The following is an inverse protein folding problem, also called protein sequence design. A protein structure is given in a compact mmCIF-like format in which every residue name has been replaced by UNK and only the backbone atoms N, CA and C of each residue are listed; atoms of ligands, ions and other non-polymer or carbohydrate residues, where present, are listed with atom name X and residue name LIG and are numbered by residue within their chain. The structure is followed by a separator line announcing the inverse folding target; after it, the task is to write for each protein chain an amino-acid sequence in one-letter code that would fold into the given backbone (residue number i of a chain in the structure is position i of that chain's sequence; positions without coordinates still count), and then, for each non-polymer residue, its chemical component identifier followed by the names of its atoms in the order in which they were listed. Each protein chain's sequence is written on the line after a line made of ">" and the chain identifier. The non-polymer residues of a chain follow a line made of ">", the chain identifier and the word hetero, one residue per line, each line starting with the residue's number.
data_IF_676390684553
#
_entry.id   IF_676390684553
#
_cell.length_a   1.000
_cell.length_b   1.000
_cell.length_c   1.000
_cell.angle_alpha   90.00
_cell.angle_beta   90.00
_cell.angle_gamma   90.00
#
_symmetry.space_group_name_H-M   'P 1'
#
loop_
_entity.id
_entity.type
_entity.pdbx_description
1 polymer ?
#
# COMPACT_ATOMS: atom_id res chain seq x y z
N UNK A 1 -18.29 53.14 -12.02
CA UNK A 1 -17.51 51.55 -13.01
C UNK A 1 -17.38 51.14 -11.23
N UNK A 2 -17.53 50.13 -11.09
CA UNK A 2 -17.18 49.60 -9.71
C UNK A 2 -16.83 47.82 -9.84
N UNK A 3 -15.89 47.36 -9.25
CA UNK A 3 -15.09 46.37 -8.96
C UNK A 3 -15.47 46.04 -7.86
N UNK A 4 -15.26 44.31 -7.04
CA UNK A 4 -15.16 43.36 -7.86
C UNK A 4 -16.20 42.43 -6.55
N UNK A 5 -16.70 41.59 -6.71
CA UNK A 5 -16.68 40.25 -6.10
C UNK A 5 -15.93 38.81 -6.35
N UNK A 6 -15.07 38.16 -5.59
CA UNK A 6 -14.70 36.76 -5.77
C UNK A 6 -15.99 36.28 -5.11
N UNK A 7 -16.12 35.06 -5.75
CA UNK A 7 -17.00 33.86 -5.25
C UNK A 7 -16.11 33.11 -4.60
N UNK A 8 -16.77 32.51 -3.10
CA UNK A 8 -15.66 31.56 -2.54
C UNK A 8 -16.42 30.11 -2.32
N UNK A 9 -15.62 29.30 -2.12
CA UNK A 9 -15.87 27.93 -1.70
C UNK A 9 -16.89 27.17 -2.50
N UNK A 10 -16.18 26.18 -3.04
CA UNK A 10 -16.23 24.46 -2.59
C UNK A 10 -15.28 23.50 -2.49
N UNK A 11 -13.98 23.38 -1.56
CA UNK A 11 -14.89 22.69 -0.41
C UNK A 11 -15.51 21.03 -0.46
N UNK A 12 -14.31 20.11 -1.03
CA UNK A 12 -14.61 18.69 -1.27
C UNK A 12 -13.03 18.50 -0.44
N UNK A 13 -13.36 17.74 0.66
CA UNK A 13 -12.21 16.68 1.17
C UNK A 13 -11.82 15.58 0.59
N UNK A 14 -10.93 15.92 -0.42
CA UNK A 14 -10.78 14.44 -1.14
C UNK A 14 -9.75 14.46 -0.35
N UNK A 15 -9.81 13.93 1.14
CA UNK A 15 -9.23 13.07 2.70
C UNK A 15 -9.80 12.16 1.79
N UNK A 16 -8.69 10.85 0.79
CA UNK A 16 -8.93 9.55 0.72
C UNK A 16 -8.60 9.41 2.34
N UNK A 17 -9.69 8.89 2.45
CA UNK A 17 -9.76 8.49 4.36
C UNK A 17 -9.01 7.62 4.41
N UNK A 18 -7.33 7.43 4.92
CA UNK A 18 -6.41 6.51 5.32
C UNK A 18 -7.25 5.21 5.86
N UNK A 19 -7.81 4.79 5.18
CA UNK A 19 -8.72 3.07 5.44
C UNK A 19 -7.52 2.39 6.73
N UNK A 20 -7.72 2.54 7.85
CA UNK A 20 -6.62 2.41 8.98
C UNK A 20 -6.43 1.28 8.85
N UNK A 21 -5.15 0.59 8.45
CA UNK A 21 -5.29 -0.63 7.31
C UNK A 21 -5.67 -2.00 7.93
N UNK A 22 -6.61 -2.63 7.42
CA UNK A 22 -6.63 -4.02 8.13
C UNK A 22 -6.02 -4.16 6.69
N UNK A 23 -5.22 -4.87 6.79
CA UNK A 23 -4.11 -6.02 6.22
C UNK A 23 -5.28 -7.17 5.60
N UNK A 24 -6.06 -6.79 4.35
CA UNK A 24 -7.00 -7.43 4.03
C UNK A 24 -6.94 -9.46 4.20
N UNK A 25 -7.85 -9.86 4.99
CA UNK A 25 -7.47 -11.69 5.10
C UNK A 25 -6.81 -12.01 4.03
N UNK A 26 -7.20 -11.87 3.01
CA UNK A 26 -6.22 -12.63 1.96
C UNK A 26 -4.38 -12.29 1.63
N UNK A 27 -4.27 -11.27 2.26
CA UNK A 27 -2.90 -10.61 2.35
C UNK A 27 -2.22 -11.23 3.17
N UNK A 28 -3.46 -12.02 4.60
CA UNK A 28 -2.83 -12.46 6.07
C UNK A 28 -2.70 -13.65 5.17
N UNK A 29 -3.23 -14.53 4.82
CA UNK A 29 -3.18 -15.74 4.16
C UNK A 29 -1.60 -16.03 3.27
N UNK A 30 -0.95 -14.98 2.75
CA UNK A 30 -0.03 -15.23 2.13
C UNK A 30 1.56 -15.33 3.07
N UNK A 31 1.03 -14.63 4.22
CA UNK A 31 2.47 -13.93 5.33
C UNK A 31 2.10 -14.94 6.22
N UNK A 32 3.95 -15.30 6.27
CA UNK A 32 4.53 -16.33 7.65
C UNK A 32 3.74 -15.70 9.29
N UNK A 33 3.82 -16.86 10.17
CA UNK A 33 3.72 -17.05 11.58
C UNK A 33 4.63 -15.44 11.85
N UNK A 34 5.89 -15.05 11.02
CA UNK A 34 6.64 -14.16 11.67
C UNK A 34 7.53 -13.80 10.20
N UNK A 35 7.10 -12.37 10.24
CA UNK A 35 7.76 -11.76 9.39
C UNK A 35 8.60 -10.97 9.64
N UNK A 36 9.76 -10.65 8.93
CA UNK A 36 11.15 -9.73 9.08
C UNK A 36 10.84 -8.31 8.97
N UNK A 37 11.01 -7.26 10.23
CA UNK A 37 10.65 -6.45 10.65
C UNK A 37 11.05 -4.84 8.93
N UNK A 38 11.68 -5.79 8.32
CA UNK A 38 12.28 -4.76 7.06
C UNK A 38 11.28 -5.11 6.03
N UNK A 39 10.67 -6.35 6.33
CA UNK A 39 9.86 -6.76 5.08
C UNK A 39 8.48 -6.73 5.16
N UNK A 40 8.35 -6.20 6.69
CA UNK A 40 6.70 -6.07 6.70
C UNK A 40 7.25 -4.16 6.41
N UNK A 41 7.90 -3.76 6.88
CA UNK A 41 8.20 -1.74 6.37
C UNK A 41 7.47 -1.91 4.73
N UNK A 42 8.50 -2.86 4.28
CA UNK A 42 8.18 -2.94 1.89
C UNK A 42 7.45 -3.07 2.24
N UNK A 43 6.26 -4.17 3.00
CA UNK A 43 5.08 -4.40 2.66
C UNK A 43 3.84 -3.23 2.61
N UNK A 44 3.88 -2.80 4.10
CA UNK A 44 3.15 -1.38 4.56
C UNK A 44 3.59 -0.37 3.25
N UNK A 45 4.60 -0.50 3.16
CA UNK A 45 4.71 0.87 1.84
C UNK A 45 4.08 0.35 0.01
N UNK A 46 4.22 -0.95 -0.05
CA UNK A 46 3.34 -1.08 -1.00
C UNK A 46 2.49 -1.63 -1.27
N UNK A 47 1.44 -1.83 -0.01
CA UNK A 47 -0.22 -1.18 0.62
C UNK A 47 -0.57 -0.19 -0.07
N UNK A 48 0.28 0.87 0.67
CA UNK A 48 0.00 2.20 0.66
C UNK A 48 0.18 3.07 -0.40
N UNK A 49 0.94 2.29 -1.18
CA UNK A 49 0.78 2.35 -2.78
C UNK A 49 2.51 3.76 -3.01
N UNK A 50 3.00 3.99 -1.56
CA UNK A 50 4.23 4.50 -1.26
C UNK A 50 5.51 3.66 -2.29
N UNK A 51 4.74 2.59 -2.66
CA UNK A 51 6.22 2.18 -3.60
C UNK A 51 5.80 0.78 -3.96
N UNK A 52 6.12 1.05 -5.54
CA UNK A 52 6.27 0.21 -6.97
C UNK A 52 6.23 -1.14 -6.88
N UNK A 53 4.79 -1.83 -7.11
CA UNK A 53 5.34 -3.44 -7.12
C UNK A 53 6.92 -3.66 -7.52
N UNK A 54 7.69 -2.99 -8.78
CA UNK A 54 8.92 -3.55 -9.43
C UNK A 54 9.93 -3.67 -7.57
N UNK A 55 9.54 -2.43 -7.12
CA UNK A 55 10.47 -2.02 -6.13
C UNK A 55 10.19 -2.96 -4.94
N UNK A 56 9.11 -2.96 -4.57
CA UNK A 56 8.40 -4.97 -3.25
C UNK A 56 9.29 -5.74 -3.86
N UNK A 57 8.97 -5.91 -5.25
CA UNK A 57 9.36 -7.32 -5.83
C UNK A 57 10.97 -7.40 -5.19
N UNK A 58 11.45 -6.39 -5.44
CA UNK A 58 12.85 -6.48 -5.70
C UNK A 58 13.58 -6.38 -3.98
N UNK A 59 12.70 -5.42 -3.21
CA UNK A 59 13.34 -5.25 -2.05
C UNK A 59 12.56 -6.33 -0.63
N UNK A 60 11.62 -7.07 -1.05
CA UNK A 60 11.41 -7.31 -0.06
C UNK A 60 11.58 -9.12 0.41
N UNK A 61 12.33 -9.57 -0.80
CA UNK A 61 13.14 -10.93 -0.67
C UNK A 61 14.92 -10.72 -0.72
N UNK A 62 14.96 -9.83 -0.01
CA UNK A 62 16.29 -9.48 -0.02
C UNK A 62 16.93 -10.19 1.59
N UNK A 63 15.69 -9.66 1.88
CA UNK A 63 16.55 -10.24 3.99
C UNK A 63 16.79 -11.63 3.86
N UNK A 64 15.54 -12.15 3.35
CA UNK A 64 15.42 -13.89 2.93
C UNK A 64 14.81 -14.12 1.84
N UNK A 65 15.73 -14.95 0.55
CA UNK A 65 15.25 -15.63 -0.52
C UNK A 65 13.64 -16.30 -0.43
N UNK A 66 13.09 -16.74 0.71
CA UNK A 66 12.31 -17.76 0.97
C UNK A 66 10.78 -16.37 0.85
N UNK A 67 11.54 -15.21 0.60
CA UNK A 67 10.17 -14.45 1.02
C UNK A 67 9.35 -13.83 -0.74
N UNK A 68 10.47 -14.93 -1.38
CA UNK A 68 10.03 -14.25 -3.04
C UNK A 68 8.52 -15.21 -3.35
N UNK A 69 8.39 -16.76 -2.45
CA UNK A 69 7.14 -16.98 -2.98
C UNK A 69 5.81 -16.46 -1.92
N UNK A 70 5.78 -15.49 -0.99
CA UNK A 70 5.31 -14.80 -0.35
C UNK A 70 4.65 -13.66 -1.42
N UNK A 71 5.93 -13.22 -1.99
CA UNK A 71 5.76 -12.12 -2.71
C UNK A 71 4.71 -12.21 -3.74
N UNK A 72 5.04 -13.38 -4.63
CA UNK A 72 3.96 -14.37 -5.65
C UNK A 72 2.49 -13.95 -5.26
N UNK A 73 2.47 -14.72 -3.76
CA UNK A 73 1.08 -14.25 -3.10
C UNK A 73 0.31 -13.61 -2.77
N UNK A 74 1.27 -12.80 -2.57
CA UNK A 74 0.96 -11.46 -2.03
C UNK A 74 0.51 -10.47 -3.72
N UNK A 75 1.07 -10.72 -4.79
CA UNK A 75 0.55 -10.19 -5.75
C UNK A 75 -0.54 -10.76 -6.67
N UNK A 76 -0.77 -12.15 -6.30
CA UNK A 76 -1.39 -12.35 -7.32
C UNK A 76 -3.47 -12.13 -6.16
N UNK A 77 -3.05 -12.48 -5.11
CA UNK A 77 -4.33 -11.76 -4.17
C UNK A 77 -4.78 -10.54 -4.27
N UNK A 78 -3.14 -9.26 -4.66
CA UNK A 78 -3.65 -7.98 -4.38
C UNK A 78 -3.67 -7.32 -6.16
N UNK A 79 -3.94 -8.06 -7.28
CA UNK A 79 -3.86 -7.52 -8.24
C UNK A 79 -5.01 -8.49 -9.01
N UNK A 80 -5.31 -9.29 -8.40
CA UNK A 80 -6.65 -10.55 -8.49
C UNK A 80 -7.53 -9.55 -8.27
N UNK A 81 -7.64 -8.29 -7.64
CA UNK A 81 -9.16 -7.85 -6.66
C UNK A 81 -9.66 -6.59 -7.53
#
# INVERSE_FOLDING_TARGET
>A
MRRPTAGPLAGGPTVREAETGAIREDVLACLPERLHPVSQMFLERWLSGDMTTAEFLRWFHMPNSSYLDVAKCLLAVVAGA
#
